data_IF_593485425607
#
_entry.id   IF_593485425607
#
_cell.length_a   1.000
_cell.length_b   1.000
_cell.length_c   1.000
_cell.angle_alpha   90.00
_cell.angle_beta   90.00
_cell.angle_gamma   90.00
#
_symmetry.space_group_name_H-M   'P 1'
#
loop_
_entity.id
_entity.type
_entity.pdbx_description
1 polymer ?
#
# COMPACT_ATOMS: atom_id res chain seq x y z
N UNK A 1 -4.76 7.06 7.80
CA UNK A 1 -3.63 6.84 8.02
C UNK A 1 -2.58 7.68 6.83
N UNK A 2 -2.79 8.17 5.96
CA UNK A 2 -1.89 8.88 5.33
C UNK A 2 -1.25 9.84 6.15
N UNK A 3 -2.53 11.12 6.33
CA UNK A 3 -1.84 12.16 7.60
C UNK A 3 -0.84 11.77 8.34
N UNK A 4 -1.15 10.55 9.50
CA UNK A 4 0.06 9.76 10.30
C UNK A 4 0.83 9.59 9.57
N UNK A 5 1.31 9.11 8.50
CA UNK A 5 2.33 7.91 7.77
C UNK A 5 3.05 9.56 7.19
N UNK A 6 2.71 11.14 6.52
CA UNK A 6 3.08 11.68 6.54
C UNK A 6 3.58 12.29 7.50
N UNK A 7 3.14 12.96 8.71
CA UNK A 7 3.69 12.83 9.71
C UNK A 7 4.96 12.22 10.55
N UNK A 8 5.12 11.24 9.92
CA UNK A 8 6.68 10.53 10.37
C UNK A 8 7.24 10.30 9.28
N UNK A 9 7.42 10.92 7.99
CA UNK A 9 8.32 11.11 6.70
C UNK A 9 8.19 12.40 6.13
N UNK A 10 9.89 12.94 5.75
CA UNK A 10 8.93 13.63 5.00
C UNK A 10 9.40 13.65 3.31
N UNK A 11 9.02 12.43 3.28
CA UNK A 11 9.04 11.93 1.75
C UNK A 11 7.62 12.17 1.29
N UNK A 12 8.06 12.25 0.04
CA UNK A 12 7.19 12.28 -0.92
C UNK A 12 5.95 10.81 -1.03
N UNK A 13 4.72 11.86 -0.78
CA UNK A 13 3.74 10.92 -0.84
C UNK A 13 2.69 11.05 -1.97
N UNK A 14 2.46 9.66 -2.77
CA UNK A 14 1.56 9.43 -4.03
C UNK A 14 -0.06 8.88 -3.31
N UNK A 15 -1.20 8.95 -3.40
CA UNK A 15 -2.45 8.33 -3.24
C UNK A 15 -2.66 8.41 -4.33
N UNK A 16 -3.38 6.91 -4.77
CA UNK A 16 -4.22 6.59 -5.49
C UNK A 16 -5.83 6.10 -5.23
N UNK A 17 -6.73 6.19 -6.35
CA UNK A 17 -7.98 5.50 -5.73
C UNK A 17 -8.73 5.21 -7.06
N UNK A 18 -9.39 4.54 -7.53
CA UNK A 18 -10.21 4.51 -8.63
C UNK A 18 -11.44 5.53 -8.53
N UNK A 19 -11.81 5.36 -7.49
CA UNK A 19 -12.88 6.25 -7.11
C UNK A 19 -13.03 7.52 -6.97
N UNK A 20 -13.05 8.65 -8.00
CA UNK A 20 -13.14 9.74 -8.37
C UNK A 20 -13.38 10.40 -7.07
N UNK A 21 -14.60 9.75 -6.71
CA UNK A 21 -15.53 10.74 -4.97
C UNK A 21 -14.50 10.69 -3.94
N UNK A 22 -13.89 9.41 -3.79
CA UNK A 22 -12.71 8.94 -3.22
C UNK A 22 -11.53 9.80 -3.42
N UNK A 23 -11.10 10.15 -4.08
CA UNK A 23 -9.81 11.25 -4.31
C UNK A 23 -10.25 12.71 -3.71
N UNK A 24 -11.19 13.06 -4.43
CA UNK A 24 -12.21 14.56 -3.81
C UNK A 24 -12.13 14.25 -2.58
N UNK A 25 -12.64 13.35 -1.87
CA UNK A 25 -12.44 13.58 -0.19
C UNK A 25 -11.52 13.65 0.38
N UNK A 26 -10.11 12.67 -0.03
CA UNK A 26 -8.72 12.48 0.25
C UNK A 26 -7.99 14.38 0.09
N UNK A 27 -8.53 14.57 -0.96
CA UNK A 27 -7.70 15.51 -1.02
C UNK A 27 -8.19 16.82 0.10
N UNK A 28 -9.60 17.22 0.16
CA UNK A 28 -10.17 17.93 1.41
C UNK A 28 -9.83 17.64 2.06
N UNK A 29 -9.75 16.48 2.57
CA UNK A 29 -8.94 15.97 4.13
C UNK A 29 -7.41 16.32 4.17
N UNK A 30 -7.28 16.35 2.76
CA UNK A 30 -5.56 16.76 3.12
C UNK A 30 -4.80 18.12 2.77
N UNK A 31 -5.52 19.09 2.47
CA UNK A 31 -5.27 20.30 2.24
C UNK A 31 -4.08 20.96 2.69
N UNK A 32 -3.84 20.53 3.63
CA UNK A 32 -2.17 21.23 4.42
C UNK A 32 -1.52 20.16 4.41
N UNK A 33 -1.50 19.38 3.24
CA UNK A 33 -0.19 18.72 3.02
C UNK A 33 0.30 18.55 1.49
N UNK A 34 1.58 18.36 1.71
CA UNK A 34 2.06 18.06 0.20
C UNK A 34 1.56 16.92 -1.27
N UNK A 35 0.39 15.91 0.22
CA UNK A 35 0.44 14.55 -0.53
C UNK A 35 -0.27 14.93 -2.26
N UNK A 36 0.03 13.81 -3.56
CA UNK A 36 -0.03 14.32 -4.57
C UNK A 36 -1.47 13.28 -4.66
N UNK A 37 -2.44 13.17 -4.99
CA UNK A 37 -3.54 12.45 -5.55
C UNK A 37 -3.89 12.25 -6.48
N UNK A 38 -4.10 11.21 -7.41
CA UNK A 38 -4.36 11.06 -8.59
C UNK A 38 -5.55 9.88 -8.82
N UNK A 39 -6.89 9.87 -9.57
CA UNK A 39 -7.76 8.80 -9.56
C UNK A 39 -6.72 7.74 -10.82
N UNK A 40 -6.69 6.55 -10.02
CA UNK A 40 -5.98 5.24 -10.62
C UNK A 40 -6.48 4.19 -9.84
N UNK A 41 -6.88 3.03 -10.55
CA UNK A 41 -6.43 1.95 -10.54
C UNK A 41 -4.91 1.38 -10.12
N UNK A 42 -4.59 0.20 -9.38
CA UNK A 42 -3.47 -0.69 -9.14
C UNK A 42 -3.39 -1.57 -10.57
N UNK A 43 -4.18 -1.99 -11.44
CA UNK A 43 -3.76 -2.21 -12.80
C UNK A 43 -3.57 -1.66 -13.93
N UNK A 44 -3.75 -0.50 -13.84
CA UNK A 44 -3.21 0.89 -14.87
C UNK A 44 -2.38 1.68 -13.97
N UNK A 45 -1.43 0.90 -12.90
CA UNK A 45 -0.11 1.46 -12.63
C UNK A 45 0.93 1.47 -13.67
N UNK A 46 1.52 2.67 -13.97
CA UNK A 46 2.74 3.04 -15.30
C UNK A 46 4.21 3.79 -14.45
N UNK A 47 4.14 3.66 -13.03
CA UNK A 47 5.67 3.71 -12.46
C UNK A 47 6.51 2.85 -12.84
N UNK A 48 7.68 3.19 -12.80
CA UNK A 48 9.05 2.82 -12.76
C UNK A 48 10.07 2.84 -12.20
N UNK A 49 10.44 1.44 -10.95
CA UNK A 49 11.46 2.36 -9.89
C UNK A 49 11.11 3.73 -9.42
N UNK A 50 10.33 4.04 -8.77
CA UNK A 50 9.79 4.97 -8.45
C UNK A 50 9.84 5.09 -6.82
N UNK A 51 9.52 4.26 -5.90
CA UNK A 51 8.85 4.13 -4.35
C UNK A 51 9.75 3.12 -4.08
N UNK A 52 10.17 3.76 -2.61
CA UNK A 52 10.89 2.74 -1.86
C UNK A 52 10.02 1.94 -0.86
N UNK A 53 9.02 2.87 -0.48
CA UNK A 53 7.19 1.50 -0.02
C UNK A 53 5.95 1.93 -0.45
N UNK A 54 5.78 1.31 -0.62
CA UNK A 54 3.99 0.75 -1.20
C UNK A 54 2.98 0.41 -0.04
N UNK A 55 2.01 0.85 0.32
CA UNK A 55 1.23 0.38 1.58
C UNK A 55 -0.33 0.27 1.16
N UNK A 56 -0.92 -1.01 0.70
CA UNK A 56 -2.44 -1.23 0.15
C UNK A 56 -2.63 -1.77 1.32
N UNK A 57 -3.81 -0.50 1.50
CA UNK A 57 -4.83 -1.06 2.97
C UNK A 57 -6.00 -0.61 2.92
N UNK A 58 -6.54 -2.08 3.36
CA UNK A 58 -7.88 -2.42 2.69
C UNK A 58 -8.38 -2.39 1.98
N UNK A 59 -7.73 -2.25 0.17
CA UNK A 59 -7.98 -2.28 -1.15
C UNK A 59 -7.57 -3.26 -1.36
N UNK A 60 -6.75 -4.76 -0.96
CA UNK A 60 -6.10 -5.51 -1.84
C UNK A 60 -7.45 -6.45 -2.53
N UNK A 61 -8.47 -6.59 -1.64
CA UNK A 61 -9.40 -7.24 -1.92
C UNK A 61 -10.46 -7.20 -3.21
N UNK A 62 -10.34 -5.87 -3.31
CA UNK A 62 -10.79 -5.25 -4.67
C UNK A 62 -10.42 -5.32 -5.82
N UNK A 63 -9.12 -5.78 -5.72
CA UNK A 63 -8.56 -5.98 -7.88
C UNK A 63 -9.17 -7.05 -8.30
N UNK A 64 -9.77 -6.51 -8.98
CA UNK A 64 -10.09 -7.42 -10.47
C UNK A 64 -8.93 -8.59 -11.06
N UNK A 65 -7.71 -8.04 -11.09
CA UNK A 65 -6.80 -8.38 -12.09
C UNK A 65 -5.56 -9.11 -10.68
N UNK A 66 -5.69 -9.92 -10.15
CA UNK A 66 -4.44 -9.65 -9.23
C UNK A 66 -3.31 -9.71 -8.88
N UNK A 67 -3.00 -10.96 -10.38
CA UNK A 67 -1.29 -11.17 -10.75
C UNK A 67 -1.09 -9.40 -11.46
N UNK A 68 -1.54 -8.54 -11.79
CA UNK A 68 -1.04 -7.80 -12.87
C UNK A 68 -1.05 -6.41 -11.76
N UNK A 69 -2.17 -6.48 -11.07
CA UNK A 69 -1.92 -5.66 -9.93
C UNK A 69 -0.44 -5.53 -9.14
N UNK A 70 -0.50 -6.66 -8.70
CA UNK A 70 1.06 -7.10 -8.14
C UNK A 70 1.95 -6.57 -8.58
N UNK A 71 2.15 -7.07 -9.99
CA UNK A 71 3.42 -6.75 -10.88
C UNK A 71 3.38 -5.62 -11.34
N UNK A 72 2.35 -4.66 -11.51
CA UNK A 72 2.77 -3.20 -11.39
C UNK A 72 3.28 -2.78 -10.53
N UNK A 73 2.66 -2.99 -8.93
CA UNK A 73 3.13 -2.66 -7.57
C UNK A 73 4.71 -3.41 -7.56
N UNK A 74 5.08 -4.09 -8.30
CA UNK A 74 6.55 -4.23 -8.00
C UNK A 74 7.25 -3.81 -9.12
N UNK A 75 6.59 -3.23 -9.97
CA UNK A 75 7.83 -2.61 -11.11
C UNK A 75 7.35 -1.15 -10.52
N UNK A 76 6.67 -0.75 -9.64
CA UNK A 76 6.38 0.58 -9.18
C UNK A 76 7.82 0.67 -8.02
N UNK A 77 8.13 -0.19 -7.42
CA UNK A 77 9.65 -0.20 -6.66
C UNK A 77 10.44 -0.43 -7.42
N UNK A 78 11.55 0.75 -6.06
CA UNK A 78 12.82 0.44 -6.64
C UNK A 78 13.44 -0.83 -5.89
N UNK A 79 14.98 -0.81 -6.62
CA UNK A 79 15.48 -2.01 -5.88
C UNK A 79 15.58 -1.56 -4.36
N UNK A 80 15.64 -2.81 -3.85
CA UNK A 80 15.31 -3.05 -2.35
C UNK A 80 14.09 -2.40 -1.47
N UNK A 81 13.12 -1.95 -2.26
CA UNK A 81 11.78 -1.36 -2.02
C UNK A 81 10.83 -2.57 -1.40
N UNK A 82 9.77 -2.07 -0.59
CA UNK A 82 8.59 -3.06 0.14
C UNK A 82 7.72 -2.42 0.28
N UNK A 83 6.55 -3.57 -0.07
CA UNK A 83 5.10 -3.24 -0.02
C UNK A 83 4.64 -3.89 1.32
N UNK A 84 3.74 -2.98 1.64
CA UNK A 84 3.15 -3.63 3.02
C UNK A 84 1.53 -3.51 2.50
N UNK A 85 1.35 -4.74 2.95
CA UNK A 85 -0.48 -4.77 2.31
C UNK A 85 -1.26 -5.34 3.67
N UNK A 86 -2.26 -4.19 3.95
CA UNK A 86 -3.16 -4.96 5.34
C UNK A 86 -4.71 -5.20 4.20
N UNK A 87 -5.29 -6.30 4.73
CA UNK A 87 -6.33 -6.89 4.04
C UNK A 87 -7.29 -7.51 5.08
N UNK A 88 -8.62 -7.43 5.26
CA UNK A 88 -9.35 -8.35 6.17
C UNK A 88 -8.56 -10.03 5.52
N UNK A 89 -8.92 -10.73 6.71
CA UNK A 89 -8.15 -12.20 6.59
C UNK A 89 -9.45 -13.07 7.05
N UNK A 90 -10.21 -12.82 6.85
CA UNK A 90 -11.74 -13.97 6.64
C UNK A 90 -11.84 -14.30 4.94
N UNK A 91 -11.53 -15.66 4.85
CA UNK A 91 -11.55 -15.97 3.63
C UNK A 91 -12.69 -15.64 2.85
N UNK A 92 -13.82 -15.72 3.33
CA UNK A 92 -15.08 -15.14 2.69
C UNK A 92 -15.28 -13.41 1.92
N UNK A 93 -14.47 -12.76 2.51
CA UNK A 93 -13.92 -11.20 2.25
C UNK A 93 -12.16 -11.31 1.26
N UNK A 94 -11.71 -12.15 1.44
CA UNK A 94 -10.35 -12.17 1.07
C UNK A 94 -9.84 -13.31 0.22
N UNK A 95 -10.51 -14.08 -0.59
CA UNK A 95 -9.20 -15.23 -0.74
C UNK A 95 -8.59 -15.30 -1.53
N UNK A 96 -8.31 -14.01 -2.40
CA UNK A 96 -7.30 -13.46 -2.92
C UNK A 96 -5.65 -13.31 -1.73
N UNK A 97 -6.23 -13.01 -0.66
CA UNK A 97 -4.88 -12.72 0.12
C UNK A 97 -4.93 -13.60 0.47
N UNK A 98 -5.64 -14.79 1.15
CA UNK A 98 -5.45 -16.15 2.28
C UNK A 98 -4.44 -16.76 0.96
N UNK A 99 -4.73 -16.79 -0.25
CA UNK A 99 -3.29 -17.38 -1.59
C UNK A 99 -2.54 -16.86 -1.63
N UNK A 100 -2.38 -15.58 -1.45
CA UNK A 100 -0.97 -14.63 -1.30
C UNK A 100 -0.17 -14.92 0.04
N UNK A 101 -0.80 -14.70 1.14
CA UNK A 101 -0.70 -15.24 2.44
C UNK A 101 0.40 -16.67 2.12
N UNK A 102 -0.55 -17.91 1.52
CA UNK A 102 -0.30 -19.36 1.77
C UNK A 102 1.24 -19.75 0.63
N UNK A 103 0.96 -18.63 -0.34
CA UNK A 103 2.26 -18.49 -1.22
C UNK A 103 3.62 -17.82 -0.50
N UNK A 104 3.51 -16.70 -0.12
CA UNK A 104 4.19 -16.55 0.82
C UNK A 104 5.12 -17.11 1.57
N UNK A 105 3.92 -17.88 3.10
CA UNK A 105 4.67 -18.55 4.12
C UNK A 105 5.48 -19.73 3.29
N UNK A 106 5.55 -20.43 2.07
CA UNK A 106 6.57 -20.89 1.23
C UNK A 106 7.55 -20.66 0.57
N UNK A 107 7.57 -19.27 0.61
CA UNK A 107 9.31 -19.20 -0.14
C UNK A 107 10.25 -18.93 1.07
N UNK A 108 10.99 -18.91 0.55
CA UNK A 108 12.67 -18.63 1.43
C UNK A 108 12.30 -16.69 2.28
N UNK A 109 12.56 -17.20 3.35
CA UNK A 109 12.67 -15.82 3.87
C UNK A 109 13.43 -14.38 3.42
N UNK A 110 14.87 -15.03 2.29
CA UNK A 110 15.25 -13.55 1.80
C UNK A 110 14.85 -13.16 0.30
N UNK A 111 13.51 -14.09 -0.56
CA UNK A 111 13.13 -13.35 -1.21
C UNK A 111 12.01 -12.74 -1.47
N UNK A 112 11.62 -12.37 -0.03
CA UNK A 112 9.95 -11.60 -0.50
C UNK A 112 10.25 -10.02 0.22
N UNK A 113 10.12 -9.14 -0.73
CA UNK A 113 10.00 -7.88 -0.35
C UNK A 113 8.38 -7.34 -0.19
N UNK A 114 7.57 -8.42 0.25
CA UNK A 114 6.33 -8.58 0.37
C UNK A 114 5.94 -8.92 1.81
N UNK A 115 5.66 -7.77 2.74
CA UNK A 115 5.80 -8.10 3.59
C UNK A 115 4.01 -7.79 4.34
N UNK A 116 3.16 -8.92 4.53
CA UNK A 116 1.97 -9.17 4.10
C UNK A 116 1.56 -8.65 5.88
N UNK A 117 1.17 -7.63 6.19
CA UNK A 117 0.81 -7.81 8.19
C UNK A 117 -0.79 -8.19 7.52
N UNK A 118 -1.15 -9.22 8.04
CA UNK A 118 -2.46 -9.57 8.73
C UNK A 118 -3.04 -9.02 9.93
N UNK A 119 -3.53 -8.33 10.27
CA UNK A 119 -4.27 -7.80 11.15
C UNK A 119 -5.61 -8.26 11.31
N UNK A 120 -6.29 -8.99 12.97
CA UNK A 120 -7.57 -8.62 12.95
C UNK A 120 -7.80 -7.64 13.80
N UNK A 121 -7.39 -6.60 14.07
CA UNK A 121 -7.72 -5.67 15.09
C UNK A 121 -6.58 -4.36 14.65
N UNK A 122 -7.38 -3.09 14.12
CA UNK A 122 -6.82 -1.71 14.38
C UNK A 122 -5.36 -1.10 14.41
N UNK A 123 -5.42 -0.14 13.73
CA UNK A 123 -4.67 1.00 13.38
C UNK A 123 -3.41 1.14 13.99
N UNK A 124 -3.12 0.81 15.09
CA UNK A 124 -1.80 0.98 16.06
C UNK A 124 -0.88 -0.01 15.60
N UNK A 125 -0.91 -1.62 15.07
CA UNK A 125 -0.64 -2.50 14.73
C UNK A 125 0.52 -2.08 13.48
N UNK A 126 -0.40 -1.41 12.10
CA UNK A 126 -0.11 -0.63 11.34
C UNK A 126 0.99 0.67 11.72
N UNK A 127 1.17 1.55 12.38
CA UNK A 127 1.19 2.20 12.53
C UNK A 127 3.14 2.53 13.30
N UNK A 128 3.13 0.67 13.75
CA UNK A 128 4.31 0.59 14.38
C UNK A 128 5.38 -0.10 13.41
N UNK A 129 4.15 -0.84 12.30
CA UNK A 129 4.66 -1.55 11.30
C UNK A 129 5.00 -0.49 10.39
N UNK A 130 4.40 0.65 9.85
CA UNK A 130 5.23 1.76 9.38
C UNK A 130 6.25 2.30 9.86
N UNK A 131 6.65 2.61 10.72
CA UNK A 131 7.38 3.18 11.54
C UNK A 131 9.04 1.80 11.26
N UNK A 132 8.99 0.89 11.47
CA UNK A 132 9.45 -0.25 10.79
C UNK A 132 9.97 -0.34 9.42
N UNK A 133 8.88 0.52 8.30
CA UNK A 133 9.09 0.19 7.03
C UNK A 133 9.93 1.89 6.41
N UNK A 134 9.49 2.86 7.32
CA UNK A 134 9.87 3.94 7.41
C UNK A 134 11.34 4.33 7.78
N UNK A 135 12.25 3.66 7.89
CA UNK A 135 13.49 3.81 8.89
C UNK A 135 13.74 4.98 8.26
N UNK A 136 15.04 5.40 9.61
CA UNK A 136 14.83 7.34 10.65
C UNK A 136 15.27 7.98 8.84
N UNK A 137 14.13 8.47 8.59
CA UNK A 137 14.12 10.01 7.33
C UNK A 137 14.70 9.64 6.14
N UNK A 138 14.06 10.67 5.30
CA UNK A 138 13.68 10.28 3.71
C UNK A 138 13.13 9.01 2.82
N UNK A 139 12.44 8.27 3.31
CA UNK A 139 11.26 7.82 1.98
C UNK A 139 10.50 8.15 1.15
N UNK A 140 10.29 8.18 -0.26
CA UNK A 140 8.86 8.39 -1.00
C UNK A 140 8.23 7.17 -0.76
N UNK A 141 6.83 7.60 -0.73
CA UNK A 141 5.64 6.63 -0.55
C UNK A 141 4.41 6.39 -1.77
N UNK A 142 3.99 5.48 -1.69
CA UNK A 142 2.81 5.25 -2.74
C UNK A 142 1.92 4.85 -2.10
N UNK A 143 0.53 4.84 -2.52
CA UNK A 143 -0.47 4.61 -1.72
C UNK A 143 -2.13 3.91 -2.54
N UNK A 144 -1.96 2.46 -3.20
CA UNK A 144 -3.21 2.38 -3.60
C UNK A 144 -4.35 1.84 -2.84
N UNK A 145 -5.45 2.79 -3.43
CA UNK A 145 -6.51 2.42 -2.95
C UNK A 145 -7.07 2.02 -1.05
N UNK A 146 -7.60 2.87 -0.80
CA UNK A 146 -8.21 3.29 0.54
C UNK A 146 -9.60 3.35 0.48
N UNK A 147 -10.54 2.55 1.50
CA UNK A 147 -11.55 3.84 1.75
C UNK A 147 -10.99 4.13 3.03
N UNK A 148 -11.27 5.74 2.64
CA UNK A 148 -11.15 6.74 3.62
C UNK A 148 -11.62 6.97 4.29
#
# INVERSE_FOLDING_TARGET
IMRAIKALTNGNMVGIDPSEGMIKKAIERNKETDIVFKVKSAEKLDYENCFDVIFCNSAFQWFHELSKSIRNCYSCLREGGRIGIQAPAKKIYSPNFIEVIERVKKMPEQKVPLTVLISHGFFLKLLMSIKIYLGKKDSRLFFPGQRL
#
